data_IF_545410618229
#
_entry.id   IF_545410618229
#
_cell.length_a   1.000
_cell.length_b   1.000
_cell.length_c   1.000
_cell.angle_alpha   90.00
_cell.angle_beta   90.00
_cell.angle_gamma   90.00
#
_symmetry.space_group_name_H-M   'P 1'
#
loop_
_entity.id
_entity.type
_entity.pdbx_description
1 polymer ?
#
# COMPACT_ATOMS: atom_id res chain seq x y z
N UNK A 1 13.54 -93.24 -9.11
CA UNK A 1 13.20 -92.77 -8.40
C UNK A 1 13.53 -90.86 -8.20
N UNK A 2 12.95 -89.90 -8.42
CA UNK A 2 13.14 -88.68 -9.07
C UNK A 2 13.01 -87.79 -7.47
N UNK A 3 13.42 -87.50 -7.06
CA UNK A 3 12.97 -86.37 -6.01
C UNK A 3 13.44 -85.46 -6.21
N UNK A 4 12.52 -84.62 -6.35
CA UNK A 4 12.08 -83.11 -6.79
C UNK A 4 11.92 -82.14 -5.18
N UNK A 5 13.02 -81.19 -5.68
CA UNK A 5 13.20 -80.30 -4.54
C UNK A 5 12.63 -78.81 -4.99
N UNK A 6 11.67 -78.76 -3.81
CA UNK A 6 10.77 -77.02 -3.80
C UNK A 6 11.78 -76.20 -4.11
N UNK A 7 11.47 -74.98 -4.88
CA UNK A 7 12.38 -73.83 -5.30
C UNK A 7 11.55 -72.97 -4.44
N UNK A 8 12.22 -72.54 -3.17
CA UNK A 8 12.10 -71.44 -1.91
C UNK A 8 12.12 -69.80 -2.59
N UNK A 9 10.19 -69.48 -2.61
CA UNK A 9 9.91 -68.44 -3.22
C UNK A 9 10.89 -67.06 -2.30
N UNK A 10 11.84 -66.42 -2.78
CA UNK A 10 12.18 -65.33 -1.61
C UNK A 10 11.76 -63.57 -2.25
N UNK A 11 10.82 -63.49 -1.14
CA UNK A 11 10.21 -61.94 -0.85
C UNK A 11 10.82 -61.51 -0.41
N UNK A 12 11.56 -60.19 -1.03
CA UNK A 12 11.99 -59.31 -0.90
C UNK A 12 11.30 -58.21 -0.62
N UNK A 13 10.75 -57.88 0.75
CA UNK A 13 10.06 -56.66 1.30
C UNK A 13 11.31 -55.53 0.66
N UNK A 14 10.43 -54.72 -0.15
CA UNK A 14 11.64 -53.32 -0.18
C UNK A 14 10.75 -52.52 0.65
N UNK A 15 11.46 -52.14 1.74
CA UNK A 15 10.99 -51.01 2.58
C UNK A 15 10.74 -49.60 1.37
N UNK A 16 10.05 -48.78 0.80
CA UNK A 16 9.55 -47.73 0.29
C UNK A 16 9.47 -46.66 1.96
N UNK A 17 10.47 -46.32 2.18
CA UNK A 17 10.54 -45.10 3.48
C UNK A 17 9.46 -44.00 2.63
N UNK A 18 8.20 -44.17 2.78
CA UNK A 18 7.80 -42.41 2.88
C UNK A 18 8.84 -41.31 3.40
N UNK A 19 9.35 -40.97 2.73
CA UNK A 19 10.07 -39.49 3.15
C UNK A 19 8.90 -38.70 3.01
N UNK A 20 8.01 -38.09 4.36
CA UNK A 20 7.42 -37.01 4.72
C UNK A 20 7.99 -35.98 4.00
N UNK A 21 7.44 -35.42 2.56
CA UNK A 21 7.64 -34.44 2.55
C UNK A 21 7.79 -33.33 3.80
N UNK A 22 8.88 -32.62 4.26
CA UNK A 22 8.54 -31.75 5.17
C UNK A 22 8.18 -30.17 3.91
N UNK A 23 6.63 -30.07 4.21
CA UNK A 23 6.02 -28.77 3.11
C UNK A 23 7.07 -27.73 4.18
N UNK A 24 7.95 -26.90 3.30
CA UNK A 24 8.19 -26.30 3.77
C UNK A 24 7.12 -25.31 4.03
N UNK A 25 7.02 -24.96 5.49
CA UNK A 25 5.72 -23.90 5.89
C UNK A 25 6.27 -22.23 4.57
N UNK A 26 5.23 -21.91 4.30
CA UNK A 26 5.78 -20.85 3.51
C UNK A 26 6.57 -19.68 4.02
N UNK A 27 7.49 -18.85 3.75
CA UNK A 27 7.83 -18.19 4.12
C UNK A 27 7.02 -16.85 4.76
N UNK A 28 7.33 -16.42 6.05
CA UNK A 28 7.01 -15.80 7.12
C UNK A 28 6.69 -14.81 6.59
N UNK A 29 5.37 -14.27 5.77
CA UNK A 29 4.85 -12.99 5.59
C UNK A 29 4.80 -11.98 6.93
N UNK A 30 5.48 -10.77 6.92
CA UNK A 30 5.38 -9.64 7.27
C UNK A 30 5.02 -8.48 6.54
N UNK A 31 4.19 -7.66 7.74
CA UNK A 31 3.25 -6.73 7.73
C UNK A 31 4.84 -5.32 8.81
N UNK A 32 4.81 -4.54 7.59
CA UNK A 32 5.37 -3.01 8.44
C UNK A 32 4.13 -2.30 9.02
N UNK A 33 4.38 -2.07 9.94
CA UNK A 33 3.08 -1.01 10.28
C UNK A 33 3.65 0.48 10.82
N UNK A 34 3.73 1.92 10.19
CA UNK A 34 4.14 3.39 10.04
C UNK A 34 3.10 3.53 11.76
N UNK A 35 3.88 3.56 12.59
CA UNK A 35 3.50 4.47 13.77
C UNK A 35 4.03 5.67 13.48
N UNK A 36 3.10 6.75 13.07
CA UNK A 36 3.61 8.44 13.20
C UNK A 36 3.84 8.82 13.95
N UNK A 37 3.00 8.38 15.70
CA UNK A 37 3.43 9.27 16.84
C UNK A 37 4.47 8.86 17.15
N UNK A 38 4.62 7.94 17.28
CA UNK A 38 5.82 7.26 17.78
C UNK A 38 7.67 7.13 16.99
N UNK A 39 7.19 7.71 15.98
CA UNK A 39 8.49 7.63 15.12
C UNK A 39 9.23 6.38 14.85
N UNK A 40 7.97 5.17 14.59
CA UNK A 40 8.63 3.67 14.55
C UNK A 40 7.86 2.87 13.50
N UNK A 41 8.76 2.02 13.02
CA UNK A 41 7.65 1.02 12.38
C UNK A 41 8.11 0.26 13.01
N UNK A 42 6.20 -1.24 13.35
CA UNK A 42 6.25 -1.69 13.68
C UNK A 42 6.35 -3.44 12.78
N UNK A 43 7.18 -4.34 12.86
CA UNK A 43 7.19 -5.43 11.95
C UNK A 43 6.08 -6.53 12.65
N UNK A 44 5.19 -7.02 11.90
CA UNK A 44 4.17 -8.19 12.31
C UNK A 44 4.21 -9.08 11.58
N UNK A 45 4.57 -10.74 12.63
CA UNK A 45 4.44 -11.42 12.17
C UNK A 45 2.93 -11.83 11.65
N UNK A 46 2.23 -12.13 10.74
CA UNK A 46 1.07 -12.06 10.00
C UNK A 46 0.38 -13.78 10.54
N UNK A 47 1.80 -14.63 10.49
CA UNK A 47 1.25 -16.18 11.13
C UNK A 47 0.88 -16.16 12.59
N UNK A 48 1.17 -15.25 13.75
CA UNK A 48 1.24 -15.21 15.09
C UNK A 48 0.03 -13.81 15.43
N UNK A 49 -0.04 -13.14 14.54
CA UNK A 49 -0.68 -11.71 14.44
C UNK A 49 0.50 -10.92 15.95
N UNK A 50 1.55 -10.76 15.71
CA UNK A 50 2.02 -10.54 16.87
C UNK A 50 3.35 -10.01 16.29
N UNK A 51 3.72 -8.29 17.00
CA UNK A 51 4.98 -7.64 16.67
C UNK A 51 6.70 -8.42 17.46
N UNK A 52 7.36 -8.56 16.51
CA UNK A 52 8.39 -9.78 16.46
C UNK A 52 9.56 -8.79 16.41
N UNK A 53 9.44 -7.23 15.76
CA UNK A 53 10.26 -6.01 15.73
C UNK A 53 9.90 -5.13 15.78
N UNK A 54 10.65 -4.09 16.16
CA UNK A 54 10.63 -2.33 15.87
C UNK A 54 11.87 -1.94 15.03
N UNK A 55 11.14 -1.15 14.37
CA UNK A 55 12.51 -0.08 13.59
C UNK A 55 12.23 1.11 14.46
N UNK A 56 13.36 1.87 14.74
CA UNK A 56 13.93 2.63 15.40
C UNK A 56 15.00 3.51 14.97
N UNK A 57 15.22 5.05 14.55
CA UNK A 57 15.98 5.81 14.22
C UNK A 57 15.90 7.14 14.08
N UNK A 58 17.02 7.97 14.83
CA UNK A 58 17.00 9.25 14.58
C UNK A 58 16.64 9.98 13.55
N UNK A 59 16.72 9.36 12.17
CA UNK A 59 16.53 10.13 11.10
C UNK A 59 14.77 9.40 10.73
N UNK A 60 14.02 8.39 11.01
CA UNK A 60 12.94 7.76 10.94
C UNK A 60 11.85 8.94 11.86
N UNK A 61 11.84 10.05 11.17
CA UNK A 61 10.83 10.81 12.21
C UNK A 61 9.46 10.92 11.36
N UNK A 62 8.55 10.79 12.27
CA UNK A 62 6.93 10.32 11.43
C UNK A 62 6.76 9.67 10.44
N UNK A 63 7.09 8.67 10.19
CA UNK A 63 6.66 7.90 9.00
C UNK A 63 5.42 7.83 8.63
N UNK A 64 5.37 7.97 7.59
CA UNK A 64 3.94 8.42 6.56
C UNK A 64 3.93 7.62 4.96
N UNK A 65 4.95 7.22 4.61
CA UNK A 65 4.68 6.54 3.74
C UNK A 65 6.25 5.02 3.23
N UNK A 66 5.60 4.13 2.85
CA UNK A 66 6.91 3.64 2.62
C UNK A 66 6.70 2.10 1.77
N UNK A 67 7.63 1.81 0.76
CA UNK A 67 7.73 0.91 -0.02
C UNK A 67 8.73 -0.32 0.12
N UNK A 68 8.27 -1.51 0.13
CA UNK A 68 9.30 -3.22 -0.22
C UNK A 68 9.75 -3.01 -1.94
N UNK A 69 11.23 -2.98 -1.84
CA UNK A 69 11.20 -3.10 -3.79
C UNK A 69 11.85 -4.96 -3.63
N UNK A 70 11.20 -5.26 -4.27
CA UNK A 70 10.73 -6.85 -3.71
C UNK A 70 12.52 -7.20 -5.00
N UNK A 71 13.28 -6.85 -5.50
CA UNK A 71 14.38 -6.96 -6.10
C UNK A 71 15.45 -7.05 -5.11
N UNK A 72 15.59 -6.07 -4.89
CA UNK A 72 16.62 -5.52 -3.97
C UNK A 72 16.59 -5.75 -2.21
N UNK A 73 15.47 -6.25 -2.08
CA UNK A 73 15.81 -7.00 -0.79
C UNK A 73 15.64 -5.48 0.47
N UNK A 74 14.80 -4.27 0.27
CA UNK A 74 14.83 -3.09 0.57
C UNK A 74 13.88 -2.59 1.11
N UNK A 75 13.29 -1.82 2.23
CA UNK A 75 12.39 -1.03 2.43
C UNK A 75 12.88 1.08 2.71
N UNK A 76 12.00 1.35 1.59
CA UNK A 76 12.02 2.64 1.52
C UNK A 76 11.30 3.56 2.55
N UNK A 77 11.52 3.84 3.85
CA UNK A 77 10.18 4.64 4.34
C UNK A 77 10.38 6.15 4.89
N UNK A 78 9.59 6.55 4.17
CA UNK A 78 9.42 8.08 4.30
C UNK A 78 9.07 9.12 5.40
N UNK A 79 9.50 10.06 5.79
CA UNK A 79 9.13 10.76 7.22
C UNK A 79 8.88 11.80 6.83
N UNK A 80 9.71 12.73 8.26
CA UNK A 80 9.66 14.47 7.47
C UNK A 80 10.92 14.82 7.14
N UNK A 81 11.19 15.47 5.94
CA UNK A 81 12.00 15.68 5.31
C UNK A 81 13.35 14.59 4.50
N UNK A 82 12.95 13.73 5.38
CA UNK A 82 13.57 12.01 4.91
C UNK A 82 13.58 11.10 4.37
N UNK A 83 14.11 9.79 4.12
CA UNK A 83 14.03 8.93 3.63
C UNK A 83 14.98 7.97 4.37
N UNK A 84 14.47 7.14 5.00
CA UNK A 84 15.31 5.78 5.69
C UNK A 84 15.59 4.68 4.66
N UNK A 85 16.55 4.10 4.63
CA UNK A 85 16.84 2.81 3.71
C UNK A 85 17.16 1.75 4.83
N UNK A 86 16.07 0.62 4.61
CA UNK A 86 16.62 -0.38 5.44
C UNK A 86 16.77 -1.71 4.72
N UNK A 87 17.79 -2.98 5.37
CA UNK A 87 18.23 -4.03 4.52
C UNK A 87 16.54 -5.20 5.24
N UNK A 88 16.40 -5.55 4.04
CA UNK A 88 15.01 -6.28 4.09
C UNK A 88 15.32 -7.78 3.33
N UNK A 89 17.05 -8.26 3.99
CA UNK A 89 16.89 -9.44 3.64
C UNK A 89 17.00 -10.90 4.47
N UNK A 90 16.71 -10.43 5.64
CA UNK A 90 15.98 -10.80 6.54
C UNK A 90 14.58 -9.74 6.81
N UNK A 91 13.27 -9.98 6.97
CA UNK A 91 12.20 -8.98 6.53
C UNK A 91 11.55 -9.38 7.90
N UNK A 92 11.40 -9.87 9.46
CA UNK A 92 11.62 -9.94 10.02
C UNK A 92 12.53 -9.25 11.31
N UNK A 93 13.74 -9.59 10.75
CA UNK A 93 14.60 -8.06 11.50
C UNK A 93 15.13 -7.07 10.49
N UNK A 94 14.85 -6.08 9.69
CA UNK A 94 15.41 -5.68 9.41
C UNK A 94 16.39 -4.60 9.58
N UNK A 95 17.36 -4.12 9.02
CA UNK A 95 18.69 -3.63 9.09
C UNK A 95 19.10 -1.99 8.98
N UNK A 96 18.69 -1.08 9.36
CA UNK A 96 19.28 0.01 8.57
C UNK A 96 20.05 0.37 7.57
N UNK A 97 20.17 0.91 6.89
CA UNK A 97 21.83 0.96 5.79
C UNK A 97 21.60 2.66 5.85
N UNK A 98 21.24 3.69 5.56
CA UNK A 98 20.80 5.06 5.57
C UNK A 98 19.93 5.78 5.46
N UNK A 99 20.43 6.96 5.53
CA UNK A 99 19.11 8.04 5.14
C UNK A 99 20.06 8.93 3.98
N UNK A 100 18.59 8.78 3.00
CA UNK A 100 18.80 10.38 1.87
C UNK A 100 17.81 11.01 2.21
N UNK A 101 18.36 12.50 1.58
CA UNK A 101 17.48 13.93 2.25
C UNK A 101 17.26 13.94 0.61
N UNK A 102 16.24 14.02 0.01
CA UNK A 102 16.14 14.36 -1.56
C UNK A 102 15.93 15.60 -1.49
N UNK A 103 15.74 16.76 -0.56
CA UNK A 103 16.04 18.10 -0.91
C UNK A 103 16.77 18.58 0.48
N UNK A 104 17.76 19.02 0.38
CA UNK A 104 18.59 19.58 1.83
C UNK A 104 17.59 20.95 1.95
N UNK A 105 17.64 21.03 3.57
CA UNK A 105 16.25 21.89 3.89
C UNK A 105 14.98 21.92 4.12
N UNK A 106 14.28 20.04 3.61
CA UNK A 106 13.05 20.25 3.12
C UNK A 106 12.58 19.60 4.63
N UNK A 107 11.24 20.39 4.99
CA UNK A 107 11.01 19.42 5.87
C UNK A 107 9.66 18.76 5.69
N UNK A 108 9.25 18.85 4.76
CA UNK A 108 7.69 17.70 4.04
C UNK A 108 8.08 16.58 4.70
N UNK A 109 6.32 16.05 4.31
CA UNK A 109 6.57 14.59 4.93
C UNK A 109 6.47 13.87 3.20
N UNK A 110 6.85 12.90 2.85
CA UNK A 110 7.48 11.58 2.13
C UNK A 110 6.30 10.57 1.87
N UNK A 111 5.17 10.54 1.88
CA UNK A 111 4.18 9.88 2.11
C UNK A 111 3.76 9.37 0.55
N UNK A 112 3.68 9.28 -0.56
CA UNK A 112 3.72 8.66 -1.39
C UNK A 112 4.78 7.86 -2.38
N UNK A 113 4.75 6.14 -2.18
CA UNK A 113 5.89 6.10 -2.55
C UNK A 113 5.75 4.83 -3.82
N UNK A 114 6.24 4.23 -5.05
CA UNK A 114 6.02 3.67 -5.77
C UNK A 114 7.81 2.81 -6.18
N UNK A 115 7.70 1.57 -6.24
CA UNK A 115 8.66 1.14 -6.67
C UNK A 115 8.08 0.71 -8.38
N UNK A 116 8.83 1.36 -9.47
CA UNK A 116 8.67 1.33 -11.03
C UNK A 116 9.52 0.29 -11.45
N UNK A 117 9.47 -1.12 -11.93
CA UNK A 117 10.24 -1.80 -12.30
C UNK A 117 10.12 -1.84 -14.29
N UNK A 118 9.05 -0.94 -14.68
CA UNK A 118 9.12 -0.92 -16.17
C UNK A 118 8.79 -2.20 -16.75
N UNK A 119 8.58 -2.10 -18.30
CA UNK A 119 8.69 -3.14 -19.11
C UNK A 119 9.90 -3.86 -19.60
N UNK A 120 11.38 -3.20 -19.44
CA UNK A 120 12.19 -3.51 -19.59
C UNK A 120 12.85 -4.11 -18.15
N UNK A 121 13.54 -5.24 -18.00
CA UNK A 121 14.25 -6.00 -16.93
C UNK A 121 15.13 -5.31 -16.31
N UNK A 122 15.43 -4.06 -16.10
CA UNK A 122 16.24 -3.48 -14.95
C UNK A 122 15.84 -3.69 -13.96
N UNK A 123 16.76 -4.80 -13.25
CA UNK A 123 16.41 -5.27 -11.85
C UNK A 123 16.69 -4.56 -11.19
N UNK A 124 16.94 -3.60 -11.08
CA UNK A 124 16.98 -2.55 -10.30
C UNK A 124 15.63 -1.42 -9.82
N UNK A 125 15.15 -1.22 -10.97
CA UNK A 125 13.74 -0.56 -11.16
C UNK A 125 14.03 1.16 -10.73
N UNK A 126 12.98 1.75 -10.65
CA UNK A 126 13.18 3.10 -9.96
C UNK A 126 12.55 2.91 -8.52
N UNK A 127 12.95 4.10 -8.13
CA UNK A 127 12.29 4.20 -6.88
C UNK A 127 11.66 6.07 -6.84
N UNK A 128 10.13 6.27 -6.76
CA UNK A 128 8.91 7.44 -7.28
C UNK A 128 9.01 7.62 -5.39
N UNK A 129 9.24 8.79 -5.09
CA UNK A 129 8.98 9.65 -3.89
C UNK A 129 8.15 11.23 -4.16
N UNK A 130 6.83 10.83 -3.64
CA UNK A 130 6.31 11.63 -3.35
C UNK A 130 6.31 12.93 -1.99
N UNK A 131 6.88 14.06 -2.10
CA UNK A 131 6.67 15.36 -1.04
C UNK A 131 5.10 16.55 -0.93
N UNK A 132 4.45 16.07 0.19
CA UNK A 132 3.29 16.46 0.01
C UNK A 132 3.75 17.95 -0.04
N UNK A 133 4.29 18.84 1.15
CA UNK A 133 4.71 20.21 1.09
C UNK A 133 4.93 20.91 -0.21
N UNK A 134 6.79 20.03 -0.27
CA UNK A 134 7.11 20.62 -1.84
C UNK A 134 6.19 20.86 -2.80
N UNK A 135 5.25 19.77 -3.02
CA UNK A 135 4.83 19.72 -4.33
C UNK A 135 5.52 19.25 -5.32
N UNK A 136 6.18 18.17 -4.96
CA UNK A 136 7.49 17.23 -5.44
C UNK A 136 7.13 15.73 -5.70
N UNK A 137 7.27 15.45 -6.87
CA UNK A 137 7.90 14.02 -7.02
C UNK A 137 9.21 13.51 -7.59
N UNK A 138 10.18 12.96 -6.51
CA UNK A 138 11.72 12.78 -6.60
C UNK A 138 11.43 11.40 -7.15
N UNK A 139 12.24 10.88 -8.93
CA UNK A 139 12.77 9.72 -9.31
C UNK A 139 13.88 9.69 -9.02
N UNK A 140 14.27 8.34 -8.90
CA UNK A 140 16.02 7.54 -8.49
C UNK A 140 15.97 6.25 -8.81
N UNK A 141 16.89 5.90 -9.36
CA UNK A 141 17.43 4.60 -9.47
C UNK A 141 17.44 3.97 -8.51
N UNK A 142 16.65 2.82 -8.52
CA UNK A 142 16.32 2.15 -6.91
C UNK A 142 18.18 2.20 -6.71
N UNK A 143 19.31 1.32 -7.48
CA UNK A 143 20.75 1.50 -7.16
C UNK A 143 21.19 2.53 -6.54
N UNK A 144 21.01 3.90 -7.23
CA UNK A 144 21.79 5.10 -6.84
C UNK A 144 21.80 5.38 -5.53
N UNK A 145 20.34 5.24 -4.86
CA UNK A 145 20.11 5.59 -3.70
C UNK A 145 21.00 4.99 -2.60
N UNK A 146 21.42 4.03 -2.52
CA UNK A 146 22.63 3.38 -2.01
C UNK A 146 24.56 4.02 -2.10
N UNK A 147 24.37 4.70 -3.17
CA UNK A 147 25.42 5.67 -3.17
C UNK A 147 25.35 6.71 -2.38
N UNK A 148 27.08 7.46 -1.90
CA UNK A 148 27.02 8.45 -1.11
C UNK A 148 26.60 9.70 -1.34
N UNK A 149 25.98 9.98 -2.93
CA UNK A 149 25.61 11.21 -2.86
C UNK A 149 24.43 10.99 -3.91
N UNK A 150 23.10 10.29 -4.00
CA UNK A 150 21.76 9.85 -4.78
C UNK A 150 21.67 10.87 -5.23
N UNK A 151 21.41 11.20 -6.73
CA UNK A 151 20.69 12.07 -7.65
C UNK A 151 19.89 11.68 -7.94
N UNK A 152 18.39 12.41 -8.07
CA UNK A 152 17.27 11.97 -9.22
C UNK A 152 17.75 11.62 -10.26
N UNK A 153 16.94 10.97 -10.99
CA UNK A 153 16.87 10.87 -12.46
C UNK A 153 16.11 11.84 -13.10
N UNK A 154 14.92 11.74 -12.12
CA UNK A 154 13.74 13.19 -12.68
C UNK A 154 13.16 13.74 -11.53
N UNK A 155 12.95 15.24 -11.65
CA UNK A 155 11.61 15.85 -10.70
C UNK A 155 10.61 16.35 -11.35
N UNK A 156 9.57 15.91 -10.95
CA UNK A 156 8.50 16.61 -10.82
C UNK A 156 7.61 17.58 -10.18
N UNK A 157 7.70 18.97 -10.55
CA UNK A 157 7.19 19.76 -9.69
C UNK A 157 6.13 20.47 -10.08
N UNK A 158 5.68 21.64 -9.52
CA UNK A 158 4.39 22.30 -10.03
C UNK A 158 4.27 23.02 -11.47
N UNK A 159 5.07 23.15 -11.71
CA UNK A 159 5.19 23.30 -13.48
C UNK A 159 4.87 21.92 -14.68
N UNK A 160 4.89 20.44 -13.61
CA UNK A 160 4.42 19.58 -14.46
C UNK A 160 2.86 19.22 -13.80
N UNK A 161 2.38 19.90 -13.28
CA UNK A 161 0.95 19.98 -12.28
C UNK A 161 0.76 19.68 -11.39
N UNK A 162 2.41 18.91 -10.21
CA UNK A 162 1.58 18.35 -9.30
C UNK A 162 1.75 19.13 -8.07
N UNK A 163 0.92 19.02 -7.47
CA UNK A 163 0.19 19.91 -6.13
C UNK A 163 -0.06 19.21 -5.34
N UNK A 164 0.95 19.30 -3.85
CA UNK A 164 0.42 18.29 -2.71
C UNK A 164 0.36 16.79 -2.87
N UNK A 165 1.45 16.00 -4.03
CA UNK A 165 1.14 14.89 -3.97
C UNK A 165 1.12 13.63 -2.66
N UNK A 166 0.09 12.99 -3.22
CA UNK A 166 -0.36 12.01 -1.74
C UNK A 166 0.22 10.86 -2.25
N UNK A 167 -0.36 10.23 -3.33
CA UNK A 167 -0.16 8.56 -3.35
C UNK A 167 0.35 8.39 -5.06
N UNK A 168 0.83 7.63 -5.11
CA UNK A 168 1.73 6.52 -6.16
C UNK A 168 1.19 5.33 -6.44
N UNK A 169 1.06 5.04 -7.85
CA UNK A 169 0.91 3.65 -8.16
C UNK A 169 1.28 3.55 -9.62
N UNK A 170 1.49 2.50 -9.78
CA UNK A 170 1.87 2.18 -11.36
C UNK A 170 0.65 1.17 -11.65
N UNK A 171 -0.26 1.19 -12.86
CA UNK A 171 -1.00 0.52 -13.57
C UNK A 171 -0.28 -0.34 -14.15
N UNK A 172 -0.99 -1.49 -13.76
CA UNK A 172 -1.07 -2.82 -14.02
C UNK A 172 -0.67 -3.38 -15.52
N UNK A 173 0.24 -3.59 -16.51
CA UNK A 173 0.52 -4.06 -17.48
C UNK A 173 0.64 -2.84 -18.68
N UNK A 174 1.09 -1.18 -17.67
CA UNK A 174 1.34 -0.09 -18.84
C UNK A 174 2.41 0.30 -18.19
N UNK A 175 3.84 1.12 -18.79
CA UNK A 175 4.30 2.32 -18.44
C UNK A 175 3.67 3.40 -17.32
N UNK A 176 2.01 3.59 -17.11
CA UNK A 176 1.51 4.46 -16.72
C UNK A 176 1.79 4.60 -14.96
N UNK A 177 2.26 5.76 -14.81
CA UNK A 177 2.23 5.91 -13.16
C UNK A 177 1.11 7.21 -12.38
N UNK A 178 0.06 7.18 -12.08
CA UNK A 178 -0.74 7.42 -11.49
C UNK A 178 -0.38 8.33 -10.20
N UNK A 179 -1.21 9.64 -9.97
CA UNK A 179 -0.78 10.46 -8.79
C UNK A 179 -2.18 10.70 -8.66
N UNK A 180 -2.51 10.87 -7.15
CA UNK A 180 -3.48 11.88 -6.93
C UNK A 180 -2.82 13.20 -5.95
N UNK A 181 -2.97 14.44 -6.24
CA UNK A 181 -2.76 15.38 -5.96
C UNK A 181 -4.23 16.07 -5.18
N UNK A 182 -3.60 16.45 -3.82
CA UNK A 182 -4.61 17.22 -3.17
C UNK A 182 -4.17 18.54 -2.55
N UNK A 183 -4.61 19.23 -3.26
CA UNK A 183 -3.80 21.11 -2.92
C UNK A 183 -4.54 21.55 -1.91
N UNK A 184 -4.43 21.61 -0.60
CA UNK A 184 -5.52 22.95 0.30
C UNK A 184 -5.89 23.86 -0.23
N UNK A 185 -7.40 23.84 -0.19
CA UNK A 185 -8.37 24.94 -0.72
C UNK A 185 -8.06 24.61 -2.61
N UNK A 186 -8.71 23.75 -2.77
CA UNK A 186 -8.60 23.68 -4.38
C UNK A 186 -8.85 22.44 -4.31
N UNK A 187 -9.90 21.82 -5.69
CA UNK A 187 -10.15 20.77 -5.89
C UNK A 187 -8.55 19.47 -6.44
N UNK A 188 -8.68 18.62 -5.93
CA UNK A 188 -7.62 17.42 -6.36
C UNK A 188 -8.03 16.98 -7.23
N UNK A 189 -6.89 16.38 -8.35
CA UNK A 189 -7.10 15.81 -9.25
C UNK A 189 -5.86 14.65 -9.16
N UNK A 190 -6.23 13.75 -10.30
CA UNK A 190 -5.37 12.69 -10.77
C UNK A 190 -4.08 13.12 -11.40
N UNK A 191 -3.12 13.02 -11.39
CA UNK A 191 -1.99 12.97 -12.96
C UNK A 191 -1.80 11.57 -13.60
N UNK A 192 -1.17 11.43 -14.47
CA UNK A 192 -0.69 10.56 -15.02
C UNK A 192 1.11 11.13 -15.77
N UNK A 193 1.79 10.05 -15.89
CA UNK A 193 3.29 10.38 -15.98
C UNK A 193 3.65 8.95 -16.85
N UNK A 194 4.17 8.76 -17.68
CA UNK A 194 5.22 7.53 -18.61
C UNK A 194 6.69 7.47 -17.46
N UNK A 195 6.25 6.34 -17.06
CA UNK A 195 6.83 5.96 -15.86
C UNK A 195 8.79 6.04 -16.73
N UNK A 196 8.90 5.43 -17.87
CA UNK A 196 10.39 5.26 -18.59
C UNK A 196 10.80 6.45 -19.07
N UNK A 197 9.94 7.30 -19.90
CA UNK A 197 10.50 8.35 -20.40
C UNK A 197 10.41 9.89 -19.45
N UNK A 198 9.56 9.65 -18.21
CA UNK A 198 9.37 10.26 -17.12
C UNK A 198 8.77 11.73 -18.19
N UNK A 199 7.80 11.37 -18.97
CA UNK A 199 7.08 12.57 -19.16
C UNK A 199 5.70 12.73 -18.85
N UNK A 200 4.96 14.14 -18.64
CA UNK A 200 3.43 14.17 -18.24
C UNK A 200 2.87 13.25 -19.46
N UNK A 201 1.74 12.59 -19.04
CA UNK A 201 0.77 11.83 -20.11
C UNK A 201 -0.44 12.77 -20.42
N UNK A 202 -1.58 13.03 -18.84
CA UNK A 202 -2.08 14.45 -18.67
C UNK A 202 -1.90 15.54 -19.49
N UNK A 203 -2.29 16.04 -20.54
CA UNK A 203 -2.46 17.36 -21.23
C UNK A 203 -3.21 17.95 -19.69
N UNK A 204 -2.77 19.33 -19.60
CA UNK A 204 -3.91 20.43 -18.64
C UNK A 204 -5.08 20.66 -19.48
N UNK A 205 -5.55 20.06 -20.80
CA UNK A 205 -6.94 19.95 -21.35
C UNK A 205 -8.02 18.82 -20.87
N UNK A 206 -7.10 17.91 -20.42
CA UNK A 206 -7.44 16.41 -19.73
C UNK A 206 -7.95 17.06 -18.59
N UNK A 207 -7.60 18.07 -17.68
CA UNK A 207 -8.25 18.37 -16.64
C UNK A 207 -9.46 17.24 -16.41
N UNK A 208 -9.29 16.31 -15.31
CA UNK A 208 -10.35 15.58 -14.36
C UNK A 208 -11.45 16.74 -13.64
N UNK A 209 -11.86 17.89 -14.91
CA UNK A 209 -13.06 18.55 -14.24
C UNK A 209 -14.51 17.43 -14.18
N UNK A 210 -14.20 16.10 -14.44
CA UNK A 210 -15.45 15.32 -14.11
C UNK A 210 -14.98 14.90 -12.61
N UNK A 211 -13.64 14.34 -11.95
CA UNK A 211 -13.46 14.14 -11.20
C UNK A 211 -13.51 15.09 -9.95
N UNK A 212 -13.24 16.69 -10.33
CA UNK A 212 -12.89 17.65 -9.70
C UNK A 212 -14.37 18.26 -9.58
N UNK A 213 -15.00 17.61 -8.33
CA UNK A 213 -16.18 18.68 -7.81
C UNK A 213 -15.34 19.57 -6.99
N UNK A 214 -15.80 20.88 -6.81
CA UNK A 214 -14.92 21.90 -6.14
C UNK A 214 -15.03 21.49 -4.38
N UNK A 215 -14.07 21.38 -4.11
CA UNK A 215 -13.61 20.83 -2.76
C UNK A 215 -13.59 19.25 -2.92
N UNK A 216 -13.61 18.95 -3.86
CA UNK A 216 -13.23 17.27 -4.19
C UNK A 216 -12.01 16.92 -3.91
N UNK A 217 -11.39 15.66 -2.75
CA UNK A 217 -10.06 15.67 -2.21
C UNK A 217 -10.02 14.52 -2.99
N UNK A 218 -9.37 13.71 -4.03
CA UNK A 218 -8.85 12.48 -3.87
C UNK A 218 -7.63 12.06 -3.41
N UNK A 219 -7.78 10.54 -2.29
CA UNK A 219 -6.69 10.50 -1.28
C UNK A 219 -5.95 9.39 -1.81
N UNK A 220 -5.95 8.04 -1.52
CA UNK A 220 -5.70 7.02 -2.43
C UNK A 220 -6.74 6.29 -3.33
N UNK A 221 -5.85 5.27 -4.46
CA UNK A 221 -6.32 4.68 -5.25
C UNK A 221 -5.95 3.38 -5.05
N UNK A 222 -6.47 2.21 -5.71
CA UNK A 222 -6.06 0.88 -6.18
C UNK A 222 -6.78 0.69 -7.34
N UNK A 223 -6.00 -0.12 -8.94
CA UNK A 223 -6.20 -0.54 -9.74
C UNK A 223 -7.11 -2.31 -9.64
N UNK A 224 -8.07 -2.39 -10.80
CA UNK A 224 -8.45 -3.95 -11.05
C UNK A 224 -7.02 -4.26 -11.24
N UNK A 225 -6.90 -5.92 -11.15
CA UNK A 225 -5.58 -6.18 -11.29
C UNK A 225 -5.42 -6.14 -12.59
N UNK A 226 -6.32 -6.19 -14.25
CA UNK A 226 -6.07 -6.16 -15.32
C UNK A 226 -5.60 -4.35 -15.56
N UNK A 227 -5.15 -3.78 -14.66
CA UNK A 227 -5.61 -2.00 -14.68
C UNK A 227 -6.70 -1.97 -15.62
N UNK A 228 -7.80 -2.23 -15.97
CA UNK A 228 -8.96 -1.18 -16.67
C UNK A 228 -9.63 -0.16 -15.51
N UNK A 229 -9.81 -0.47 -14.72
CA UNK A 229 -10.00 0.31 -14.00
C UNK A 229 -9.61 0.97 -12.45
N UNK A 230 -9.75 1.99 -12.26
CA UNK A 230 -9.31 2.84 -10.54
C UNK A 230 -9.97 2.92 -10.10
N UNK A 231 -10.18 2.48 -8.73
CA UNK A 231 -11.07 2.27 -7.11
C UNK A 231 -10.53 3.98 -6.62
N UNK A 232 -11.29 5.12 -6.68
CA UNK A 232 -10.34 6.24 -6.00
C UNK A 232 -11.26 6.87 -5.03
N UNK A 233 -10.48 6.81 -3.32
CA UNK A 233 -11.65 7.58 -2.18
C UNK A 233 -10.87 8.82 -2.26
N UNK A 234 -12.55 9.22 -2.25
CA UNK A 234 -12.54 11.28 -2.84
C UNK A 234 -13.42 11.47 -1.33
N UNK A 235 -12.42 12.29 -0.49
CA UNK A 235 -12.86 12.88 0.65
C UNK A 235 -13.63 13.79 1.15
N UNK A 236 -14.55 14.30 -0.17
CA UNK A 236 -14.92 15.28 -0.11
C UNK A 236 -14.27 16.92 0.02
N UNK A 237 -15.20 18.14 0.50
CA UNK A 237 -14.68 19.05 0.94
C UNK A 237 -14.12 18.56 2.59
N UNK A 238 -13.59 18.25 2.55
CA UNK A 238 -13.39 18.35 4.20
C UNK A 238 -13.65 19.79 4.63
N UNK A 239 -12.77 20.46 4.65
CA UNK A 239 -12.08 22.12 4.69
C UNK A 239 -12.86 23.04 5.49
N UNK A 240 -14.67 22.70 3.95
CA UNK A 240 -16.14 23.85 3.91
C UNK A 240 -16.86 23.53 4.03
N UNK A 241 -16.98 22.16 5.12
CA UNK A 241 -18.03 21.89 5.71
C UNK A 241 -19.08 21.07 4.49
N UNK A 242 -19.15 20.70 3.71
CA UNK A 242 -19.92 20.56 2.33
C UNK A 242 -20.71 19.09 2.60
N UNK A 243 -21.54 18.97 2.06
CA UNK A 243 -22.70 17.68 2.18
C UNK A 243 -21.97 16.32 2.24
N UNK A 244 -22.29 15.36 2.85
CA UNK A 244 -22.42 13.59 2.87
C UNK A 244 -22.09 13.22 1.61
N UNK A 245 -22.56 13.68 0.65
CA UNK A 245 -23.00 13.35 -0.48
C UNK A 245 -21.82 13.59 -1.89
N UNK A 246 -20.76 14.41 -0.99
CA UNK A 246 -19.27 14.45 -1.77
C UNK A 246 -18.56 13.17 -1.27
N UNK A 247 -18.82 12.38 -0.38
CA UNK A 247 -17.86 11.32 -0.14
C UNK A 247 -18.16 10.10 -0.27
N UNK A 248 -17.02 9.80 -1.39
CA UNK A 248 -17.45 8.43 -2.43
C UNK A 248 -16.35 8.09 -3.16
N UNK A 249 -16.45 6.39 -3.29
CA UNK A 249 -15.21 5.88 -4.42
C UNK A 249 -15.67 6.50 -5.65
N UNK A 250 -14.87 6.94 -6.48
CA UNK A 250 -14.77 7.06 -8.46
C UNK A 250 -14.52 5.61 -8.54
N UNK A 251 -14.79 5.43 -9.61
CA UNK A 251 -14.34 4.05 -10.23
C UNK A 251 -14.20 4.89 -11.67
N UNK A 252 -13.22 4.91 -12.39
CA UNK A 252 -11.82 5.67 -13.15
C UNK A 252 -12.03 4.42 -14.30
N UNK A 253 -12.61 4.33 -15.28
CA UNK A 253 -11.99 3.91 -16.82
C UNK A 253 -10.51 4.28 -16.91
N UNK A 254 -9.66 3.42 -16.97
CA UNK A 254 -8.32 3.52 -16.88
C UNK A 254 -7.70 3.88 -18.51
N UNK A 255 -8.30 3.54 -19.09
CA UNK A 255 -7.92 3.57 -20.75
C UNK A 255 -7.96 5.14 -21.11
N UNK A 256 -10.12 5.69 -20.68
CA UNK A 256 -10.22 6.77 -21.30
C UNK A 256 -9.60 8.04 -20.03
N UNK A 257 -9.55 7.80 -18.96
CA UNK A 257 -9.50 8.36 -18.01
C UNK A 257 -10.41 9.12 -17.96
N UNK A 258 -11.25 8.91 -17.45
CA UNK A 258 -12.86 8.56 -17.28
C UNK A 258 -13.37 8.09 -15.90
N UNK A 259 -14.20 9.03 -15.13
CA UNK A 259 -14.69 8.53 -14.09
C UNK A 259 -16.44 7.86 -14.81
N UNK A 260 -16.48 6.23 -14.78
CA UNK A 260 -17.56 5.89 -14.84
C UNK A 260 -18.65 5.37 -14.04
N UNK A 261 -18.28 5.73 -12.70
CA UNK A 261 -19.32 5.97 -11.45
C UNK A 261 -18.86 6.06 -10.72
N UNK A 262 -19.68 7.05 -9.47
CA UNK A 262 -19.65 7.42 -8.41
C UNK A 262 -20.26 6.47 -6.77
N UNK A 263 -19.51 5.72 -5.83
CA UNK A 263 -20.42 5.29 -4.89
C UNK A 263 -20.14 5.91 -4.24
N UNK A 264 -21.59 6.29 -3.46
CA UNK A 264 -21.68 7.01 -2.50
C UNK A 264 -21.26 6.41 -1.02
N UNK A 265 -20.58 7.14 0.11
CA UNK A 265 -20.45 6.27 1.25
C UNK A 265 -21.71 6.73 2.30
N UNK A 266 -22.42 5.74 1.73
CA UNK A 266 -23.53 5.96 3.00
C UNK A 266 -23.70 5.39 4.20
N UNK A 267 -22.83 6.53 4.93
CA UNK A 267 -23.25 6.04 6.56
C UNK A 267 -22.88 7.64 7.27
N UNK A 268 -23.55 8.33 7.85
CA UNK A 268 -23.24 9.43 8.34
C UNK A 268 -21.57 9.62 9.03
N UNK A 269 -20.95 10.58 7.94
CA UNK A 269 -20.07 11.44 8.00
C UNK A 269 -18.76 10.37 7.94
N UNK A 270 -18.56 9.70 6.91
CA UNK A 270 -17.62 8.20 6.23
C UNK A 270 -16.80 8.86 5.60
N UNK A 271 -15.86 9.65 5.82
CA UNK A 271 -14.41 10.08 4.82
C UNK A 271 -14.32 8.57 4.45
N UNK A 272 -14.10 8.27 2.86
CA UNK A 272 -13.44 7.50 2.28
C UNK A 272 -11.72 7.65 3.03
N UNK A 273 -11.18 6.78 3.24
CA UNK A 273 -9.53 6.89 3.80
C UNK A 273 -8.68 6.15 2.51
N UNK A 274 -8.34 4.84 2.79
CA UNK A 274 -7.18 4.24 2.14
C UNK A 274 -8.09 3.22 1.29
N UNK A 275 -7.87 3.14 0.01
CA UNK A 275 -8.64 1.74 -1.01
C UNK A 275 -7.44 0.80 -0.99
N UNK A 276 -8.06 -0.36 -0.69
CA UNK A 276 -7.20 -1.51 -1.30
C UNK A 276 -7.97 -2.82 -2.04
N UNK A 277 -7.64 -3.42 -2.82
CA UNK A 277 -8.30 -4.97 -3.71
C UNK A 277 -7.53 -5.65 -3.52
N UNK A 278 -9.04 -6.52 -3.65
CA UNK A 278 -8.89 -8.10 -3.74
C UNK A 278 -8.04 -8.59 -5.74
N UNK A 279 -6.81 -9.18 -5.92
CA UNK A 279 -6.60 -9.46 -7.06
C UNK A 279 -7.35 -10.34 -7.79
N UNK A 280 -8.40 -10.96 -7.72
CA UNK A 280 -8.90 -12.22 -8.26
C UNK A 280 -10.22 -10.60 -8.49
N UNK A 281 -10.14 -9.12 -7.85
CA UNK A 281 -11.10 -8.62 -8.52
C UNK A 281 -12.39 -8.53 -8.13
N UNK A 282 -12.45 -9.11 -6.81
CA UNK A 282 -14.32 -9.52 -6.81
C UNK A 282 -14.35 -8.59 -5.08
N UNK A 283 -13.60 -7.71 -4.84
CA UNK A 283 -14.20 -7.10 -3.55
C UNK A 283 -12.69 -5.90 -3.87
N UNK A 284 -13.30 -4.99 -2.96
CA UNK A 284 -12.38 -3.50 -2.59
C UNK A 284 -12.57 -2.69 -1.83
N UNK A 285 -12.07 -2.88 -0.91
CA UNK A 285 -12.11 -2.58 0.36
C UNK A 285 -11.20 -0.93 0.65
N UNK A 286 -12.14 -0.07 1.61
CA UNK A 286 -12.06 0.73 1.69
C UNK A 286 -12.04 1.68 3.24
N UNK A 287 -11.15 2.11 3.88
CA UNK A 287 -11.68 2.46 5.49
C UNK A 287 -12.27 3.70 5.14
N UNK A 288 -12.53 4.10 6.74
CA UNK A 288 -13.40 5.20 6.78
C UNK A 288 -12.25 5.98 7.79
N UNK A 289 -12.31 7.78 7.91
CA UNK A 289 -11.01 8.01 8.47
C UNK A 289 -12.27 8.72 9.43
N UNK A 290 -13.56 8.42 9.74
CA UNK A 290 -13.91 9.22 11.28
C UNK A 290 -14.76 8.11 11.88
N UNK A 291 -14.96 7.27 11.27
CA UNK A 291 -14.95 6.13 11.81
C UNK A 291 -14.58 4.49 12.23
N UNK A 292 -14.50 3.78 12.91
CA UNK A 292 -13.73 2.57 13.14
C UNK A 292 -15.04 1.61 12.38
N UNK A 293 -14.47 1.66 11.08
CA UNK A 293 -14.92 0.96 9.48
C UNK A 293 -14.71 0.49 8.53
N UNK A 294 -14.68 -0.24 7.85
CA UNK A 294 -13.93 -0.74 6.53
C UNK A 294 -15.29 -1.16 5.68
N UNK A 295 -15.63 -0.26 4.47
CA UNK A 295 -16.75 -0.57 3.51
C UNK A 295 -16.16 -1.35 2.61
N UNK A 296 -16.67 -2.43 2.11
CA UNK A 296 -16.29 -3.26 1.31
C UNK A 296 -17.67 -3.69 0.08
N UNK A 297 -17.12 -2.92 -0.88
CA UNK A 297 -17.34 -3.09 -2.48
C UNK A 297 -17.30 -4.15 -3.05
N UNK A 298 -18.52 -5.06 -3.64
CA UNK A 298 -18.88 -5.68 -4.99
C UNK A 298 -18.27 -4.80 -6.27
N UNK A 299 -17.09 -5.60 -6.76
CA UNK A 299 -16.73 -4.78 -7.64
C UNK A 299 -17.32 -4.68 -8.89
N UNK A 300 -17.40 -6.11 -9.22
CA UNK A 300 -18.27 -6.37 -10.14
C UNK A 300 -20.14 -5.98 -10.42
N UNK A 301 -20.35 -5.81 -9.09
CA UNK A 301 -22.11 -5.59 -9.22
C UNK A 301 -22.10 -3.92 -8.90
N UNK A 302 -21.17 -3.23 -8.46
CA UNK A 302 -20.85 -1.60 -8.53
C UNK A 302 -21.47 -1.28 -6.94
N UNK A 303 -21.41 -1.66 -6.12
CA UNK A 303 -22.10 -1.90 -4.89
C UNK A 303 -21.25 -1.84 -3.84
N UNK A 304 -21.83 -1.50 -2.50
CA UNK A 304 -21.50 -1.61 -1.59
C UNK A 304 -22.45 -3.29 -0.75
N UNK A 305 -21.06 -3.79 -0.35
CA UNK A 305 -21.53 -5.43 0.01
C UNK A 305 -21.80 -5.54 1.47
N UNK A 306 -20.99 -4.81 2.51
CA UNK A 306 -21.16 -4.88 4.00
C UNK A 306 -19.89 -3.87 4.27
N UNK A 307 -20.33 -3.42 5.69
CA UNK A 307 -19.89 -2.24 6.42
C UNK A 307 -19.14 -3.73 7.65
N UNK A 308 -17.78 -3.33 7.65
CA UNK A 308 -17.03 -4.29 8.77
C UNK A 308 -16.80 -2.97 9.90
N UNK A 309 -17.28 -3.10 11.10
CA UNK A 309 -17.03 -2.55 12.25
C UNK A 309 -16.01 -3.02 12.85
N UNK A 310 -15.07 -2.50 13.17
CA UNK A 310 -13.90 -2.66 13.42
C UNK A 310 -13.67 -2.39 14.97
N UNK A 311 -14.85 -1.63 16.30
CA UNK A 311 -14.18 -1.65 17.24
C UNK A 311 -13.85 -0.26 17.60
N UNK A 312 -13.51 -0.40 18.79
CA UNK A 312 -13.47 1.03 19.95
C UNK A 312 -11.93 1.69 19.72
N UNK A 313 -11.45 1.22 19.16
CA UNK A 313 -10.16 2.18 18.82
C UNK A 313 -9.76 3.23 17.99
N UNK A 314 -10.80 3.82 17.80
CA UNK A 314 -10.94 4.58 16.96
C UNK A 314 -11.24 4.42 15.25
N UNK A 315 -10.75 5.34 14.32
CA UNK A 315 -10.51 6.02 12.56
C UNK A 315 -9.63 5.01 12.53
N UNK A 316 -10.07 4.37 10.96
CA UNK A 316 -9.41 3.85 10.18
C UNK A 316 -8.19 4.47 9.56
N UNK A 317 -7.11 3.96 8.96
CA UNK A 317 -6.44 4.65 7.92
C UNK A 317 -6.15 4.34 6.87
N UNK A 318 -5.34 3.13 7.09
CA UNK A 318 -4.47 2.08 5.68
C UNK A 318 -5.40 1.06 5.66
N UNK A 319 -5.47 0.40 4.70
CA UNK A 319 -6.29 -1.23 4.91
C UNK A 319 -5.05 -1.63 3.72
N UNK A 320 -4.88 -2.83 4.12
CA UNK A 320 -3.93 -4.28 3.46
C UNK A 320 -4.20 -5.17 3.54
N UNK A 321 -4.44 -5.66 2.02
CA UNK A 321 -4.99 -7.52 1.89
C UNK A 321 -3.20 -7.85 2.05
N UNK A 322 -3.38 -9.08 2.65
CA UNK A 322 -1.57 -10.15 2.97
C UNK A 322 -1.58 -10.35 1.45
N UNK A 323 -0.51 -11.04 1.05
CA UNK A 323 0.09 -11.32 -0.36
C UNK A 323 -1.19 -12.56 -0.26
N UNK A 324 -1.21 -13.95 0.32
CA UNK A 324 -1.95 -14.68 0.53
C UNK A 324 -3.39 -14.88 0.59
N UNK A 325 -3.86 -13.62 0.94
CA UNK A 325 -5.23 -12.94 0.46
C UNK A 325 -6.56 -13.60 1.90
N UNK A 326 -6.04 -13.68 2.54
CA UNK A 326 -6.55 -14.47 3.53
C UNK A 326 -7.04 -13.51 4.87
N UNK A 327 -5.99 -12.26 5.17
CA UNK A 327 -6.59 -11.13 6.09
C UNK A 327 -6.16 -9.82 5.27
N UNK A 328 -6.98 -9.01 6.03
CA UNK A 328 -6.54 -7.31 6.04
C UNK A 328 -6.18 -7.00 7.34
N UNK A 329 -5.02 -6.02 6.86
CA UNK A 329 -4.97 -5.56 8.55
C UNK A 329 -5.06 -3.95 8.26
N UNK A 330 -5.76 -3.73 8.91
CA UNK A 330 -6.33 -2.21 9.55
C UNK A 330 -5.85 -1.04 10.63
N UNK A 331 -4.48 -0.41 10.17
CA UNK A 331 -4.25 0.40 11.51
C UNK A 331 -5.73 1.15 12.01
N UNK A 332 -5.72 1.47 13.15
CA UNK A 332 -6.38 2.37 13.75
C UNK A 332 -6.07 3.11 14.78
N UNK A 333 -6.89 4.04 15.51
CA UNK A 333 -6.47 5.06 16.71
C UNK A 333 -6.41 6.45 16.03
N UNK A 334 -5.97 6.85 17.48
CA UNK A 334 -6.19 8.28 18.09
C UNK A 334 -4.55 8.16 18.67
N UNK A 335 -4.23 8.87 18.85
CA UNK A 335 -3.05 9.17 19.75
C UNK A 335 -2.63 8.52 20.92
N UNK A 336 -3.90 8.66 21.74
CA UNK A 336 -4.34 8.02 23.05
C UNK A 336 -5.05 6.47 23.06
N UNK A 337 -5.16 5.90 22.05
CA UNK A 337 -5.32 4.36 21.69
C UNK A 337 -5.48 4.05 20.53
N UNK A 338 -4.44 3.10 20.23
CA UNK A 338 -4.15 2.28 19.30
C UNK A 338 -4.05 0.69 18.71
N UNK A 339 -4.55 0.04 17.92
CA UNK A 339 -4.34 -1.17 17.45
C UNK A 339 -4.39 -1.04 15.92
N UNK A 340 -3.87 -2.14 15.64
CA UNK A 340 -4.43 -2.94 14.67
C UNK A 340 -5.35 -3.98 14.48
N UNK A 341 -6.38 -3.74 13.11
CA UNK A 341 -7.77 -4.52 13.32
C UNK A 341 -6.83 -5.67 12.58
N UNK A 342 -7.12 -6.79 12.73
CA UNK A 342 -7.19 -8.06 11.63
C UNK A 342 -8.10 -8.54 11.49
N UNK A 343 -8.41 -8.77 10.33
CA UNK A 343 -10.27 -9.27 9.44
C UNK A 343 -9.91 -10.25 8.68
N UNK A 344 -10.29 -11.13 9.15
CA UNK A 344 -10.83 -12.20 8.14
C UNK A 344 -11.21 -12.28 6.43
N UNK A 345 -10.28 -12.41 5.67
CA UNK A 345 -11.03 -11.44 4.33
C UNK A 345 -12.06 -12.10 3.40
N UNK A 346 -12.24 -13.60 4.06
CA UNK A 346 -13.23 -15.18 3.63
C UNK A 346 -14.93 -14.07 4.26
N UNK A 347 -14.62 -14.21 5.87
CA UNK A 347 -16.25 -14.04 6.33
C UNK A 347 -16.10 -13.10 6.55
N UNK A 348 -15.60 -11.62 6.16
CA UNK A 348 -15.18 -10.15 6.75
C UNK A 348 -15.66 -10.07 8.35
N UNK A 349 -14.80 -10.79 9.16
CA UNK A 349 -14.75 -10.30 10.65
C UNK A 349 -13.53 -10.46 11.20
N UNK A 350 -13.72 -9.24 12.22
CA UNK A 350 -12.23 -8.78 13.27
C UNK A 350 -12.27 -10.31 13.85
N UNK A 351 -10.97 -10.67 13.90
CA UNK A 351 -10.18 -11.73 14.34
C UNK A 351 -9.28 -11.89 15.38
N UNK A 352 -8.32 -10.55 15.69
CA UNK A 352 -7.48 -10.09 15.99
C UNK A 352 -7.42 -8.33 16.30
N UNK A 353 -7.12 -8.02 17.12
CA UNK A 353 -6.92 -6.68 17.44
C UNK A 353 -4.81 -6.39 18.15
N UNK A 354 -4.10 -6.04 17.54
CA UNK A 354 -2.91 -6.17 18.12
C UNK A 354 -2.56 -4.56 18.31
N UNK A 355 -2.11 -4.97 19.52
CA UNK A 355 -1.58 -3.54 20.66
C UNK A 355 0.04 -3.48 20.71
N UNK A 356 0.39 -1.96 20.72
CA UNK A 356 1.42 -2.16 21.62
C UNK A 356 1.62 -0.42 22.02
N UNK A 357 2.48 -0.71 22.93
CA UNK A 357 2.64 1.17 23.45
C UNK A 357 3.66 1.77 22.12
N UNK A 358 4.42 1.44 21.29
CA UNK A 358 5.10 2.37 20.43
C UNK A 358 4.03 2.54 19.37
N UNK A 359 2.38 1.50 19.04
CA UNK A 359 1.80 1.78 18.19
C UNK A 359 0.92 3.07 17.85
N UNK A 360 1.66 4.03 18.26
CA UNK A 360 0.75 5.58 18.58
C UNK A 360 0.54 6.26 16.83
N UNK A 361 -0.80 6.78 16.30
CA UNK A 361 -1.03 7.02 15.85
C UNK A 361 -0.70 5.89 14.00
N UNK A 362 -1.24 4.44 14.15
CA UNK A 362 -0.82 4.25 13.10
C UNK A 362 -1.16 4.44 11.78
N UNK A 363 -0.80 4.59 10.67
CA UNK A 363 -0.85 4.93 9.49
C UNK A 363 -1.85 4.23 8.64
N UNK A 364 -0.42 3.22 7.93
CA UNK A 364 0.16 2.26 6.63
C UNK A 364 1.07 1.28 7.33
N UNK A 365 -0.25 0.00 6.24
CA UNK A 365 0.58 -1.05 6.80
C UNK A 365 1.16 -1.69 5.22
N UNK A 366 2.23 -1.94 5.42
CA UNK A 366 2.95 -3.13 3.95
C UNK A 366 3.25 -3.95 3.96
N UNK A 367 2.85 -5.13 3.15
CA UNK A 367 3.48 -6.45 3.09
C UNK A 367 4.74 -6.57 2.81
N UNK A 368 5.40 -7.85 2.89
CA UNK A 368 6.51 -7.95 1.92
C UNK A 368 6.19 -8.69 0.89
N UNK A 369 6.54 -8.30 -0.70
CA UNK A 369 6.25 -9.69 -1.55
C UNK A 369 7.11 -10.54 -1.95
N UNK A 370 7.75 -10.67 -1.35
CA UNK A 370 8.81 -11.86 -1.33
C UNK A 370 8.70 -12.83 -0.12
#
# INVERSE_FOLDING_TARGET
>A
MKVSIPVGLLILLTWVGAQAQVSSLPAPQVGYVMAQGSSAILVIDTRTNTIVHKLKHADLVRPAGGRFHPSLKRYYAGGTGKVTIWNTTDAAHPVYLKTVIPAPGNTGEYRGFLIYQGSTTAIDGQVWMANIQDSTVYVYRAADLEGADPTPVNVFAAVDGVRAPHFLMHRPGTPEVWLTNRPVNASGYLLRFHGETHTVITTPTEKLETMSITGDEPNEFSFSPDGALAYVGHHGAMLTGSPSDQMHVAIVDAATFTVKKRIPMIASATVPGYVDIDPEGGRVYVTTKWSPTVVVFDSKAERVLRYIDLGGFGPGYGVALTPDKTRLYIPLGTPAQSAVAVVDAKTLTVVANIVDTDLIGPRLVRFTSY
#
